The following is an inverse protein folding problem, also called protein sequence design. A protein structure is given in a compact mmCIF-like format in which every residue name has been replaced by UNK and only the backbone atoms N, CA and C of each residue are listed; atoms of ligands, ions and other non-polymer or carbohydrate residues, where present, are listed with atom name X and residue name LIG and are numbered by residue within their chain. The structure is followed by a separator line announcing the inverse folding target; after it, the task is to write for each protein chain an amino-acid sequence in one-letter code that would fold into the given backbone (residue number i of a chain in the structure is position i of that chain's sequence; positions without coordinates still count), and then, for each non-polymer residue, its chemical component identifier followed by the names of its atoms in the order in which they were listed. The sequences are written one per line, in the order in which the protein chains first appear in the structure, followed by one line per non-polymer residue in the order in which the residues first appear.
data_IF_018150071308
#
_entry.id   IF_018150071308
#
_cell.length_a   1.000
_cell.length_b   1.000
_cell.length_c   1.000
_cell.angle_alpha   90.00
_cell.angle_beta   90.00
_cell.angle_gamma   90.00
#
_symmetry.space_group_name_H-M   'P 1'
#
loop_
_entity.id
_entity.type
_entity.pdbx_description
1 polymer ?
#
# COMPACT_ATOMS: atom_id res chain seq x y z
N UNK A 1 -17.03 30.09 -38.42
CA UNK A 1 -16.10 29.19 -36.76
C UNK A 1 -17.09 29.96 -36.09
N UNK A 2 -18.00 28.64 -34.94
CA UNK A 2 -19.34 28.97 -34.25
C UNK A 2 -18.50 28.89 -33.11
N UNK A 3 -18.75 29.69 -32.50
CA UNK A 3 -18.85 30.10 -30.50
C UNK A 3 -18.71 28.65 -29.85
N UNK A 4 -19.09 27.33 -30.55
CA UNK A 4 -19.24 26.34 -29.66
C UNK A 4 -18.30 25.51 -30.44
N UNK A 5 -17.56 25.71 -31.90
CA UNK A 5 -16.37 25.49 -32.34
C UNK A 5 -15.07 25.85 -31.29
N UNK A 6 -14.89 26.96 -30.55
CA UNK A 6 -13.87 27.55 -30.08
C UNK A 6 -14.21 27.17 -28.34
N UNK A 7 -14.68 27.03 -28.03
CA UNK A 7 -14.81 26.20 -27.11
C UNK A 7 -14.68 24.96 -26.50
N UNK A 8 -14.85 24.08 -27.42
CA UNK A 8 -14.64 22.55 -27.93
C UNK A 8 -12.83 22.69 -27.91
N UNK A 9 -12.24 23.14 -28.55
CA UNK A 9 -10.69 23.89 -29.23
C UNK A 9 -10.16 24.14 -27.78
N UNK A 10 -10.43 25.10 -26.71
CA UNK A 10 -10.13 25.51 -25.52
C UNK A 10 -10.51 24.33 -24.66
N UNK A 11 -11.03 23.49 -24.34
CA UNK A 11 -11.52 22.37 -23.27
C UNK A 11 -10.31 21.35 -23.76
N UNK A 12 -10.05 21.11 -25.53
CA UNK A 12 -9.09 20.21 -25.75
C UNK A 12 -7.49 20.67 -25.28
N UNK A 13 -7.40 22.08 -25.25
CA UNK A 13 -5.93 23.04 -25.47
C UNK A 13 -5.83 22.99 -24.18
N UNK A 14 -6.43 23.24 -23.19
CA UNK A 14 -6.39 23.47 -22.02
C UNK A 14 -6.11 21.47 -20.83
N UNK A 15 -5.96 21.00 -21.67
CA UNK A 15 -5.78 19.88 -21.32
C UNK A 15 -7.29 18.93 -20.21
N UNK A 16 -7.27 17.99 -20.47
CA UNK A 16 -7.80 17.29 -19.65
C UNK A 16 -6.84 16.94 -18.30
N UNK A 17 -6.73 17.92 -17.31
CA UNK A 17 -6.56 18.01 -15.98
C UNK A 17 -8.19 16.89 -15.40
N UNK A 18 -7.48 15.53 -15.89
CA UNK A 18 -8.65 14.68 -14.59
C UNK A 18 -7.39 14.34 -13.48
N UNK A 19 -7.39 15.41 -12.59
CA UNK A 19 -6.92 15.25 -11.37
C UNK A 19 -8.07 15.23 -10.07
N UNK A 20 -8.47 14.13 -10.15
CA UNK A 20 -9.68 13.53 -9.04
C UNK A 20 -9.24 11.93 -8.29
N UNK A 21 -7.65 12.34 -8.03
CA UNK A 21 -7.15 10.99 -7.19
C UNK A 21 -8.17 10.97 -6.04
N UNK A 22 -8.95 10.05 -5.58
CA UNK A 22 -9.44 9.75 -4.68
C UNK A 22 -7.86 9.10 -3.03
N UNK A 23 -6.99 10.56 -3.11
CA UNK A 23 -5.42 10.24 -2.60
C UNK A 23 -6.07 10.84 -1.23
N UNK A 24 -6.30 10.12 -0.62
CA UNK A 24 -5.59 10.67 1.08
C UNK A 24 -5.13 12.27 0.57
N UNK A 25 -5.43 13.33 1.43
CA UNK A 25 -4.85 14.85 1.63
C UNK A 25 -3.80 14.71 2.17
N UNK A 26 -2.99 13.79 2.77
CA UNK A 26 -1.57 13.81 3.52
C UNK A 26 -0.54 12.93 2.56
N UNK A 27 -0.88 12.62 1.13
CA UNK A 27 -0.84 11.63 0.64
C UNK A 27 -0.35 12.55 -0.71
N UNK A 28 0.26 11.62 -1.88
CA UNK A 28 0.63 11.83 -3.41
C UNK A 28 -0.15 10.83 -3.98
N UNK A 29 -1.00 10.73 -4.98
CA UNK A 29 -1.22 9.82 -5.43
C UNK A 29 -0.56 10.20 -7.50
N UNK A 30 0.21 8.84 -8.13
CA UNK A 30 0.28 9.04 -9.08
C UNK A 30 0.24 7.29 -10.05
N UNK A 31 -0.45 7.83 -11.25
CA UNK A 31 -0.47 6.76 -12.05
C UNK A 31 -2.40 6.30 -12.25
N UNK A 32 -3.18 6.50 -13.82
CA UNK A 32 -4.24 5.90 -13.36
C UNK A 32 -4.83 4.20 -13.71
N UNK A 33 -4.30 3.58 -13.89
CA UNK A 33 -3.99 2.31 -14.06
C UNK A 33 -3.19 1.65 -13.15
N UNK A 34 -2.42 2.16 -12.74
CA UNK A 34 -1.49 1.43 -11.68
C UNK A 34 -1.43 2.74 -10.79
N UNK A 35 -2.12 2.79 -9.26
CA UNK A 35 -2.02 3.66 -8.66
C UNK A 35 -0.60 3.25 -7.57
N UNK A 36 0.08 4.51 -7.59
CA UNK A 36 0.67 4.32 -6.46
C UNK A 36 0.76 5.35 -5.57
N UNK A 37 0.54 5.25 -4.04
CA UNK A 37 0.07 5.94 -2.90
C UNK A 37 1.13 6.07 -2.24
N UNK A 38 1.78 7.65 -2.24
CA UNK A 38 3.03 7.69 -1.19
C UNK A 38 2.30 8.60 -0.08
N UNK A 39 2.55 8.08 0.57
CA UNK A 39 2.83 8.55 2.16
C UNK A 39 3.27 8.17 2.93
N UNK A 40 4.89 8.36 2.54
CA UNK A 40 6.07 8.45 3.34
C UNK A 40 6.29 9.86 4.05
N UNK A 41 6.70 9.98 5.32
CA UNK A 41 7.40 10.84 6.24
C UNK A 41 6.39 11.83 6.38
N UNK A 42 4.80 11.47 6.47
CA UNK A 42 3.85 11.86 7.14
C UNK A 42 3.83 12.30 8.55
N UNK A 43 3.91 11.13 9.43
CA UNK A 43 4.02 11.58 10.84
C UNK A 43 2.66 10.47 11.31
N UNK A 44 2.51 9.50 10.32
CA UNK A 44 0.85 8.93 10.47
C UNK A 44 0.93 7.95 11.48
N UNK A 45 0.31 7.91 12.40
CA UNK A 45 0.34 6.60 13.89
C UNK A 45 -1.22 5.79 13.14
N UNK A 46 -1.97 6.21 11.94
CA UNK A 46 -2.58 4.95 11.26
C UNK A 46 -2.55 4.81 9.77
N UNK A 47 -3.04 4.08 8.75
CA UNK A 47 -3.24 3.86 7.15
C UNK A 47 -4.54 4.90 7.19
N UNK A 48 -4.42 5.83 6.39
CA UNK A 48 -5.20 6.71 6.00
C UNK A 48 -6.46 5.50 5.37
N UNK A 49 -7.45 6.04 5.38
CA UNK A 49 -9.16 5.39 5.18
C UNK A 49 -9.41 5.75 4.48
N UNK A 50 -9.00 6.25 3.13
CA UNK A 50 -9.72 6.96 2.00
C UNK A 50 -8.27 6.32 0.70
N UNK A 51 -7.69 5.18 1.36
CA UNK A 51 -6.79 4.67 0.25
C UNK A 51 -7.16 4.58 -1.44
N UNK A 52 -7.36 4.52 -2.47
CA UNK A 52 -7.95 4.69 -3.69
C UNK A 52 -8.08 2.57 -4.12
N UNK A 53 -8.73 2.45 -4.33
CA UNK A 53 -9.11 0.39 -4.55
C UNK A 53 -7.84 0.16 -5.68
N UNK A 54 -7.72 1.07 -6.78
CA UNK A 54 -6.70 0.27 -7.77
C UNK A 54 -5.46 0.99 -7.44
N UNK A 55 -5.05 0.83 -5.74
CA UNK A 55 -3.36 1.30 -5.21
C UNK A 55 -2.94 -0.16 -5.74
N UNK A 56 -1.78 -0.14 -6.40
CA UNK A 56 -1.01 -0.91 -6.49
C UNK A 56 0.37 -1.04 -5.56
N UNK A 57 0.34 0.05 -5.46
CA UNK A 57 2.05 0.29 -4.76
C UNK A 57 1.76 1.28 -2.91
N UNK A 58 1.70 0.92 -1.97
CA UNK A 58 1.57 1.79 -0.52
C UNK A 58 2.52 1.68 -0.47
N UNK A 59 3.36 3.35 -0.37
CA UNK A 59 4.64 4.01 0.62
C UNK A 59 3.98 4.43 1.92
N UNK A 60 4.36 3.64 2.76
CA UNK A 60 4.31 4.24 4.43
C UNK A 60 5.46 4.65 5.05
N UNK A 61 6.50 4.57 4.70
CA UNK A 61 7.73 5.02 5.47
C UNK A 61 8.21 5.42 6.18
N UNK A 62 8.92 5.66 7.36
CA UNK A 62 8.79 6.76 8.11
C UNK A 62 7.98 7.35 8.87
N UNK A 63 6.67 6.67 9.05
CA UNK A 63 5.88 6.89 9.97
C UNK A 63 5.75 6.78 10.86
N UNK A 64 4.70 6.90 12.00
CA UNK A 64 4.60 6.25 13.57
C UNK A 64 3.26 5.18 13.85
N UNK A 65 3.73 4.48 12.55
CA UNK A 65 2.70 3.14 12.61
C UNK A 65 3.57 2.03 13.70
N UNK A 66 2.47 1.61 14.83
CA UNK A 66 2.70 0.80 15.52
C UNK A 66 2.52 -0.60 15.35
N UNK A 67 1.53 -0.71 14.70
CA UNK A 67 0.66 -1.90 14.74
C UNK A 67 0.21 -2.04 12.75
N UNK A 68 0.10 -3.35 12.89
CA UNK A 68 -0.85 -3.41 11.69
C UNK A 68 -1.98 -4.39 11.67
N UNK A 69 -2.97 -4.59 11.20
CA UNK A 69 -4.14 -5.05 11.32
C UNK A 69 -4.64 -5.33 9.80
N UNK A 70 -5.68 -6.52 9.27
CA UNK A 70 -6.22 -6.72 8.11
C UNK A 70 -7.35 -5.57 7.41
N UNK A 71 -7.72 -4.78 8.88
CA UNK A 71 -8.64 -4.34 8.24
C UNK A 71 -8.36 -2.94 8.02
N UNK A 72 -7.15 -2.58 8.63
CA UNK A 72 -6.56 -1.40 8.32
C UNK A 72 -6.32 -1.33 6.39
N UNK A 73 -6.06 -1.99 5.64
CA UNK A 73 -5.60 -2.82 4.34
C UNK A 73 -6.65 -2.48 3.58
N UNK A 74 -7.79 -1.07 3.32
CA UNK A 74 -8.84 -1.13 3.14
C UNK A 74 -8.82 -0.02 2.24
N UNK A 75 -9.66 0.08 0.88
CA UNK A 75 -10.01 1.34 0.26
C UNK A 75 -11.00 1.78 0.10
N UNK A 76 -10.94 3.24 -0.42
CA UNK A 76 -12.73 3.50 -1.07
C UNK A 76 -12.65 3.61 -2.59
N UNK A 77 -13.94 3.18 -3.03
CA UNK A 77 -14.53 3.07 -4.46
C UNK A 77 -14.53 4.16 -4.71
N UNK A 78 -14.00 5.02 -5.90
CA UNK A 78 -14.62 5.89 -6.78
C UNK A 78 -16.09 5.81 -7.45
N UNK A 79 -17.07 5.91 -7.74
CA UNK A 79 -17.67 6.58 -8.43
C UNK A 79 -17.67 7.11 -10.03
N UNK A 80 -18.60 6.73 -10.90
CA UNK A 80 -18.25 7.70 -11.97
C UNK A 80 -18.66 8.75 -11.68
N UNK A 81 -19.78 9.06 -11.03
CA UNK A 81 -20.31 10.78 -10.77
C UNK A 81 -18.85 11.35 -9.81
N UNK A 82 -17.54 10.25 -9.95
CA UNK A 82 -16.75 11.13 -8.83
C UNK A 82 -17.04 10.90 -7.13
N UNK A 83 -18.11 10.45 -7.04
CA UNK A 83 -18.16 10.53 -5.24
C UNK A 83 -17.57 9.14 -5.12
N UNK A 84 -17.42 9.34 -3.52
CA UNK A 84 -16.29 8.02 -3.21
C UNK A 84 -17.78 7.15 -2.50
N UNK A 85 -17.63 5.95 -2.64
CA UNK A 85 -18.35 5.35 -1.79
C UNK A 85 -17.62 5.13 -0.32
N UNK A 86 -18.80 5.39 0.68
CA UNK A 86 -18.81 5.32 2.12
C UNK A 86 -18.41 3.86 2.48
N UNK A 87 -18.73 2.65 1.58
CA UNK A 87 -18.57 1.73 2.30
C UNK A 87 -17.00 1.09 1.86
N UNK A 88 -15.97 0.87 2.52
CA UNK A 88 -14.28 0.34 2.36
C UNK A 88 -14.64 -1.04 1.61
N UNK A 89 -13.54 -1.25 1.13
CA UNK A 89 -13.23 -2.95 0.86
C UNK A 89 -11.68 -2.80 0.70
N UNK A 90 -11.44 -4.20 0.44
CA UNK A 90 -9.70 -4.73 0.32
C UNK A 90 -9.28 -4.34 -0.45
N UNK A 91 -7.83 -3.89 -0.43
CA UNK A 91 -6.91 -3.31 -1.67
C UNK A 91 -6.13 -4.49 -2.06
N UNK A 92 -7.32 -5.08 -3.05
CA UNK A 92 -7.25 -6.55 -3.80
C UNK A 92 -6.13 -6.46 -5.05
N UNK A 93 -5.89 -5.46 -4.86
CA UNK A 93 -4.64 -4.99 -6.28
C UNK A 93 -3.57 -4.80 -5.32
N UNK A 94 -3.38 -4.54 -4.38
CA UNK A 94 -2.18 -3.86 -3.91
C UNK A 94 -0.49 -5.36 -3.90
N UNK A 95 0.31 -4.97 -4.55
CA UNK A 95 1.41 -5.64 -4.94
C UNK A 95 2.71 -5.41 -4.22
N UNK A 96 2.66 -3.70 -3.70
CA UNK A 96 3.99 -3.51 -2.57
C UNK A 96 3.48 -3.12 -1.44
N UNK A 97 3.84 -3.02 -0.50
CA UNK A 97 3.53 -1.80 0.50
C UNK A 97 5.21 -1.82 1.20
N UNK A 98 5.54 -0.83 1.37
CA UNK A 98 6.46 -0.23 2.30
C UNK A 98 6.13 0.19 3.96
N UNK A 99 6.56 -0.28 4.80
CA UNK A 99 5.87 0.01 6.38
C UNK A 99 7.42 0.02 7.23
N UNK A 100 8.64 0.09 6.45
CA UNK A 100 10.06 -0.09 6.86
C UNK A 100 10.14 1.60 7.87
N UNK A 101 10.93 2.13 8.89
CA UNK A 101 10.92 3.10 9.36
C UNK A 101 9.89 3.80 10.28
N UNK A 102 9.21 2.37 10.75
CA UNK A 102 8.07 2.60 11.38
C UNK A 102 8.07 1.68 13.13
N UNK A 103 7.75 2.59 13.85
CA UNK A 103 7.63 2.07 15.64
C UNK A 103 7.07 0.50 15.58
N UNK A 104 6.76 -0.72 14.28
CA UNK A 104 6.49 -1.65 14.31
C UNK A 104 6.86 -3.01 14.91
N UNK A 105 6.85 -3.16 15.78
CA UNK A 105 7.87 -4.01 17.00
C UNK A 105 7.63 -5.60 16.11
N UNK A 106 6.31 -5.68 16.49
CA UNK A 106 5.53 -7.21 15.51
C UNK A 106 4.21 -7.79 14.85
N UNK A 107 4.38 -8.25 13.89
CA UNK A 107 3.14 -8.34 13.54
C UNK A 107 2.85 -9.93 13.11
N UNK A 108 1.64 -10.30 12.93
CA UNK A 108 0.98 -11.42 13.16
C UNK A 108 1.00 -11.85 11.82
N UNK A 109 1.30 -13.30 11.60
CA UNK A 109 1.32 -13.92 10.46
C UNK A 109 -0.07 -14.07 9.45
N UNK A 110 -1.10 -13.18 9.50
CA UNK A 110 -2.12 -13.31 9.00
C UNK A 110 -2.67 -11.73 9.15
N UNK A 111 -1.33 -10.74 9.51
CA UNK A 111 -2.17 -9.28 9.16
C UNK A 111 -1.77 -9.08 7.66
N UNK A 112 -2.17 -9.79 6.53
CA UNK A 112 -1.81 -9.35 5.23
C UNK A 112 -2.50 -10.30 4.44
N UNK A 113 -3.92 -11.10 5.69
CA UNK A 113 -4.57 -11.78 4.89
C UNK A 113 -5.59 -11.19 3.92
N UNK A 114 -5.82 -10.06 4.20
CA UNK A 114 -7.23 -9.11 3.27
C UNK A 114 -6.45 -8.94 2.11
N UNK A 115 -5.19 -8.78 1.76
CA UNK A 115 -4.91 -8.51 0.69
C UNK A 115 -4.14 -9.59 -0.30
N UNK A 116 -4.56 -10.51 -0.39
CA UNK A 116 -4.56 -11.48 -1.31
C UNK A 116 -3.08 -11.57 -2.64
N UNK A 117 -3.48 -10.47 -3.20
CA UNK A 117 -2.58 -9.71 -4.10
C UNK A 117 -1.29 -9.21 -3.93
N UNK A 118 -0.89 -8.93 -2.70
CA UNK A 118 0.15 -9.00 -2.20
C UNK A 118 1.85 -9.59 -2.28
N UNK A 119 2.81 -9.05 -2.89
CA UNK A 119 3.64 -9.69 -3.20
C UNK A 119 5.03 -9.22 -3.08
N UNK A 120 5.16 -7.95 -2.29
CA UNK A 120 6.48 -8.01 -1.62
C UNK A 120 5.56 -6.61 -0.65
N UNK A 121 7.10 -7.16 0.44
CA UNK A 121 6.35 -6.29 2.11
C UNK A 121 7.88 -6.08 2.61
N UNK A 122 7.67 -4.32 2.42
CA UNK A 122 9.20 -3.77 3.59
C UNK A 122 8.74 -3.54 4.99
N UNK A 123 9.00 -4.51 5.95
CA UNK A 123 9.64 -4.00 7.35
C UNK A 123 10.34 -3.60 8.04
N UNK A 124 10.08 -2.92 9.20
CA UNK A 124 11.30 -2.73 10.21
C UNK A 124 12.80 -3.81 10.32
N UNK A 125 13.78 -3.76 10.22
CA UNK A 125 14.60 -4.52 10.06
C UNK A 125 14.40 -5.79 11.58
N UNK A 126 14.56 -5.10 12.40
CA UNK A 126 13.90 -6.04 13.74
C UNK A 126 12.86 -6.54 14.01
N UNK A 127 11.56 -6.56 12.97
CA UNK A 127 10.62 -7.34 13.16
C UNK A 127 10.22 -8.74 14.00
N UNK A 128 9.52 -9.04 14.98
CA UNK A 128 9.15 -9.86 15.09
C UNK A 128 7.63 -10.38 14.72
N UNK A 129 8.19 -12.13 13.97
CA UNK A 129 6.85 -12.43 13.49
C UNK A 129 5.89 -13.75 15.03
N UNK A 130 4.72 -13.23 14.86
CA UNK A 130 3.51 -13.70 15.41
C UNK A 130 3.23 -14.78 14.91
N UNK A 131 3.82 -16.60 14.95
CA UNK A 131 2.77 -17.13 14.81
C UNK A 131 2.43 -17.96 15.59
N UNK A 132 0.85 -18.31 15.05
CA UNK A 132 0.02 -19.33 15.46
C UNK A 132 0.20 -20.56 15.36
N UNK A 133 0.53 -21.74 16.00
CA UNK A 133 0.44 -22.94 16.13
C UNK A 133 -0.96 -23.81 16.73
N UNK A 134 -1.38 -24.74 16.70
CA UNK A 134 -2.06 -25.46 17.12
C UNK A 134 -2.31 -25.40 18.76
N UNK A 135 -1.59 -25.03 19.37
CA UNK A 135 -1.58 -24.99 20.97
C UNK A 135 -1.42 -23.58 21.10
N UNK A 136 -0.53 -22.24 20.70
CA UNK A 136 -0.42 -21.35 21.29
C UNK A 136 0.20 -20.34 20.11
N UNK A 137 -0.33 -19.09 20.50
CA UNK A 137 1.30 -18.32 19.65
C UNK A 137 1.95 -17.82 19.89
N UNK A 138 3.15 -17.95 19.24
CA UNK A 138 4.88 -17.79 19.56
C UNK A 138 5.41 -16.74 18.81
N UNK A 139 6.51 -15.84 18.56
CA UNK A 139 6.96 -14.94 18.68
C UNK A 139 8.77 -15.77 17.57
N UNK A 140 8.46 -16.98 17.18
CA UNK A 140 9.32 -17.60 16.40
C UNK A 140 9.10 -17.72 14.69
N UNK A 141 8.00 -16.84 14.79
CA UNK A 141 8.12 -16.70 12.88
C UNK A 141 9.19 -16.02 12.42
N UNK A 142 8.99 -16.87 11.10
CA UNK A 142 10.41 -16.33 10.27
C UNK A 142 9.88 -14.99 8.92
N UNK A 143 8.46 -15.66 8.77
CA UNK A 143 8.09 -14.65 7.69
C UNK A 143 6.63 -14.69 7.78
N UNK A 144 5.92 -13.69 7.28
CA UNK A 144 4.29 -13.79 7.25
C UNK A 144 3.99 -14.81 6.39
N UNK A 145 2.34 -15.64 6.69
CA UNK A 145 1.99 -16.31 5.94
C UNK A 145 1.59 -16.28 4.44
N UNK A 146 2.27 -17.36 3.44
CA UNK A 146 2.90 -17.12 2.17
C UNK A 146 3.50 -16.14 1.68
N UNK A 147 4.70 -15.73 2.40
CA UNK A 147 5.99 -15.12 2.46
C UNK A 147 6.84 -15.66 2.85
N UNK A 148 8.34 -15.45 2.12
CA UNK A 148 9.47 -15.79 2.81
C UNK A 148 10.33 -14.74 2.13
N UNK A 149 11.14 -14.42 3.44
CA UNK A 149 12.68 -13.51 3.87
C UNK A 149 13.21 -13.06 2.57
N UNK A 150 13.65 -12.28 1.75
CA UNK A 150 14.37 -12.19 0.76
C UNK A 150 16.12 -11.85 1.56
N UNK A 151 16.88 -12.91 1.40
CA UNK A 151 17.82 -12.61 1.67
C UNK A 151 18.88 -11.97 1.67
N UNK A 152 18.91 -11.29 -0.25
CA UNK A 152 19.61 -10.68 -1.04
C UNK A 152 18.85 -9.23 -1.46
N UNK A 153 18.46 -7.77 -1.03
CA UNK A 153 17.91 -7.11 -1.85
C UNK A 153 18.92 -6.31 -2.45
N UNK A 154 18.89 -5.46 -3.42
CA UNK A 154 19.87 -4.83 -3.92
C UNK A 154 19.97 -3.15 -2.97
N UNK A 155 18.88 -2.79 -1.92
CA UNK A 155 18.99 -1.92 -1.23
C UNK A 155 18.92 -2.18 -0.02
N UNK A 156 19.48 -3.39 0.61
CA UNK A 156 19.70 -4.22 1.87
C UNK A 156 20.96 -2.99 2.29
N UNK A 157 20.19 -1.80 2.88
CA UNK A 157 21.07 -0.74 3.60
C UNK A 157 20.15 -1.50 5.04
N UNK A 158 21.09 -1.40 6.19
CA UNK A 158 20.56 -1.74 7.50
C UNK A 158 19.10 -2.26 8.44
N UNK A 159 18.11 -0.83 7.47
CA UNK A 159 16.85 -0.14 7.87
C UNK A 159 15.53 -1.04 7.61
N UNK A 160 15.56 -1.79 6.75
CA UNK A 160 14.65 -2.76 6.67
C UNK A 160 14.81 -4.38 6.25
N UNK A 161 13.94 -4.74 6.49
CA UNK A 161 13.58 -6.33 5.60
C UNK A 161 12.78 -6.69 4.29
N UNK A 162 12.91 -6.99 3.66
CA UNK A 162 11.65 -7.46 2.69
C UNK A 162 10.95 -8.75 2.82
N UNK A 163 9.78 -9.17 2.22
CA UNK A 163 9.32 -10.18 2.52
C UNK A 163 8.43 -10.57 0.61
N UNK A 164 8.80 -11.76 -0.20
CA UNK A 164 8.32 -11.76 -1.24
C UNK A 164 7.10 -12.80 -0.99
N UNK A 165 6.32 -13.14 -2.15
CA UNK A 165 5.80 -14.21 -2.45
C UNK A 165 6.04 -15.10 -3.15
N UNK A 166 6.88 -14.71 -3.83
CA UNK A 166 7.45 -14.95 -5.12
C UNK A 166 8.51 -16.49 -4.48
N UNK A 167 8.93 -17.27 -5.73
CA UNK A 167 9.73 -18.56 -5.33
C UNK A 167 11.24 -18.50 -5.67
N UNK A 168 11.56 -17.42 -6.50
CA UNK A 168 12.71 -16.83 -7.07
C UNK A 168 13.21 -15.94 -6.32
N UNK A 169 14.14 -15.54 -5.55
CA UNK A 169 14.65 -13.85 -5.71
C UNK A 169 14.59 -13.35 -6.76
N UNK A 170 14.35 -11.83 -6.65
CA UNK A 170 13.88 -11.17 -7.39
C UNK A 170 14.74 -10.48 -8.31
N UNK A 171 14.93 -11.42 -9.47
CA UNK A 171 15.71 -10.76 -10.95
C UNK A 171 15.01 -9.44 -11.22
N UNK A 172 15.47 -8.06 -11.12
CA UNK A 172 14.88 -7.23 -11.48
C UNK A 172 14.64 -6.88 -12.73
#
# INVERSE_FOLDING_TARGET
MTFASIVSLLAAVLGHVEVVYSCPDVCKCIGSARVSVYCDFKGLSTIPDNIPMETTHLYLMGNQLTKIFPEMLQGTLRYSNNTFSRRKAALTQLKVIRLDLNPIERIDEFDFISVPSLKLVYLPFDIRILRHSFARAKLDGTAPHKFRRLDTHLLEDPHFVAFTTHSNQVSW
#
